data_IF_158747200044
#
_entry.id   IF_158747200044
#
_cell.length_a   1.000
_cell.length_b   1.000
_cell.length_c   1.000
_cell.angle_alpha   90.00
_cell.angle_beta   90.00
_cell.angle_gamma   90.00
#
_symmetry.space_group_name_H-M   'P 1'
#
loop_
_entity.id
_entity.type
_entity.pdbx_description
1 polymer ?
#
# COMPACT_ATOMS: atom_id res chain seq x y z
N UNK A 1 -16.89 -27.11 -5.12
CA UNK A 1 -17.17 -26.88 -6.45
C UNK A 1 -18.56 -25.63 -7.06
N UNK A 2 -19.17 -25.17 -5.90
CA UNK A 2 -20.10 -24.09 -6.02
C UNK A 2 -19.58 -22.61 -5.95
N UNK A 3 -18.80 -22.70 -5.93
CA UNK A 3 -18.53 -20.61 -6.20
C UNK A 3 -18.01 -20.02 -7.05
N UNK A 4 -17.47 -20.70 -8.29
CA UNK A 4 -17.43 -20.20 -9.46
C UNK A 4 -18.32 -20.59 -10.23
N UNK A 5 -19.84 -21.45 -10.09
CA UNK A 5 -20.61 -21.81 -10.94
C UNK A 5 -21.92 -20.26 -10.44
N UNK A 6 -21.94 -19.98 -8.91
CA UNK A 6 -22.60 -19.17 -8.31
C UNK A 6 -22.05 -17.83 -9.43
N UNK A 7 -20.54 -17.48 -9.52
CA UNK A 7 -19.88 -16.42 -9.94
C UNK A 7 -20.85 -16.62 -11.28
N UNK A 8 -20.47 -17.28 -12.11
CA UNK A 8 -21.18 -17.18 -13.39
C UNK A 8 -22.34 -16.80 -13.53
N UNK A 9 -22.92 -18.03 -12.59
CA UNK A 9 -24.73 -17.43 -13.24
C UNK A 9 -24.67 -15.92 -12.49
N UNK A 10 -24.07 -15.29 -11.35
CA UNK A 10 -24.20 -14.15 -10.87
C UNK A 10 -24.01 -13.16 -12.54
N UNK A 11 -22.33 -13.46 -12.84
CA UNK A 11 -22.50 -12.72 -14.10
C UNK A 11 -23.54 -12.92 -15.06
N UNK A 12 -23.79 -13.94 -15.71
CA UNK A 12 -24.91 -13.75 -16.35
C UNK A 12 -26.42 -13.18 -16.17
N UNK A 13 -26.83 -12.78 -14.83
CA UNK A 13 -27.64 -12.16 -14.61
C UNK A 13 -27.10 -10.38 -14.64
N UNK A 14 -26.24 -10.23 -13.85
CA UNK A 14 -25.46 -8.63 -14.68
C UNK A 14 -25.91 -8.28 -16.59
N UNK A 15 -25.27 -9.48 -17.20
CA UNK A 15 -25.71 -9.17 -18.68
C UNK A 15 -26.49 -9.00 -19.08
N UNK A 16 -27.22 -9.40 -18.40
CA UNK A 16 -28.77 -9.30 -19.01
C UNK A 16 -29.42 -7.46 -18.41
N UNK A 17 -28.88 -7.33 -17.38
CA UNK A 17 -29.14 -6.04 -17.08
C UNK A 17 -28.69 -5.05 -17.76
N UNK A 18 -27.48 -4.95 -18.81
CA UNK A 18 -26.62 -4.80 -19.69
C UNK A 18 -26.79 -4.78 -21.19
N UNK A 19 -27.79 -5.45 -21.35
CA UNK A 19 -28.56 -5.79 -22.42
C UNK A 19 -29.86 -5.13 -23.09
N UNK A 20 -29.37 -3.95 -24.11
CA UNK A 20 -30.40 -3.38 -24.49
C UNK A 20 -31.26 -4.31 -25.02
N UNK A 21 -31.44 -5.28 -25.53
CA UNK A 21 -32.57 -6.19 -25.45
C UNK A 21 -33.46 -7.10 -25.11
N UNK A 22 -33.19 -7.45 -23.87
CA UNK A 22 -34.27 -7.85 -22.76
C UNK A 22 -35.10 -7.07 -22.17
N UNK A 23 -36.00 -7.80 -21.97
CA UNK A 23 -37.32 -7.08 -21.77
C UNK A 23 -37.52 -6.81 -19.98
N UNK A 24 -38.17 -5.93 -19.65
CA UNK A 24 -38.04 -5.00 -18.61
C UNK A 24 -38.17 -6.40 -17.46
N UNK A 25 -39.23 -7.20 -17.77
CA UNK A 25 -39.86 -8.31 -16.69
C UNK A 25 -38.70 -9.26 -16.28
N UNK A 26 -37.35 -9.61 -17.50
CA UNK A 26 -36.32 -10.38 -16.87
C UNK A 26 -35.48 -9.32 -16.46
N UNK A 27 -35.29 -7.56 -16.58
CA UNK A 27 -34.87 -7.12 -15.95
C UNK A 27 -34.28 -6.99 -14.37
N UNK A 28 -36.04 -7.01 -14.25
CA UNK A 28 -36.22 -7.18 -12.76
C UNK A 28 -36.52 -7.98 -11.53
N UNK A 29 -36.21 -9.47 -12.65
CA UNK A 29 -35.88 -10.31 -12.22
C UNK A 29 -34.43 -10.52 -11.41
N UNK A 30 -33.68 -10.45 -13.00
CA UNK A 30 -32.37 -10.59 -12.04
C UNK A 30 -31.67 -9.17 -11.40
N UNK A 31 -32.33 -7.92 -11.19
CA UNK A 31 -31.84 -7.34 -9.29
C UNK A 31 -32.11 -7.91 -8.86
N UNK A 32 -33.43 -8.62 -8.69
CA UNK A 32 -33.95 -9.39 -7.51
C UNK A 32 -32.96 -10.62 -7.25
N UNK A 33 -32.57 -11.32 -7.82
CA UNK A 33 -31.69 -12.15 -8.09
C UNK A 33 -29.97 -11.15 -7.29
N UNK A 34 -29.66 -10.78 -7.52
CA UNK A 34 -28.22 -9.94 -7.55
C UNK A 34 -28.20 -9.00 -6.35
N UNK A 35 -29.44 -8.27 -5.97
CA UNK A 35 -29.57 -7.71 -4.58
C UNK A 35 -29.69 -9.37 -3.49
N UNK A 36 -30.99 -10.26 -3.86
CA UNK A 36 -30.43 -11.43 -2.96
C UNK A 36 -29.27 -12.06 -2.27
N UNK A 37 -28.46 -12.45 -3.98
CA UNK A 37 -27.29 -12.69 -3.39
C UNK A 37 -25.84 -11.54 -2.91
N UNK A 38 -26.43 -10.30 -2.56
CA UNK A 38 -25.65 -9.56 -2.00
C UNK A 38 -24.72 -8.81 -2.87
N UNK A 39 -25.06 -9.02 -4.28
CA UNK A 39 -24.18 -8.46 -5.01
C UNK A 39 -24.53 -6.83 -5.10
N UNK A 40 -23.76 -6.36 -4.80
CA UNK A 40 -23.87 -4.34 -5.26
C UNK A 40 -23.39 -4.53 -6.79
N UNK A 41 -24.69 -4.00 -7.68
CA UNK A 41 -24.63 -4.38 -9.23
C UNK A 41 -23.41 -2.90 -9.45
N UNK A 42 -23.66 -1.85 -8.42
CA UNK A 42 -22.81 -0.48 -8.82
C UNK A 42 -21.33 -0.49 -8.96
N UNK A 43 -20.82 -1.47 -8.06
CA UNK A 43 -19.26 -1.35 -7.72
C UNK A 43 -18.62 -1.90 -9.07
N UNK A 44 -19.41 -3.12 -9.37
CA UNK A 44 -18.48 -3.32 -10.52
C UNK A 44 -18.28 -2.64 -12.06
N UNK A 45 -19.31 -1.32 -12.27
CA UNK A 45 -19.26 -0.76 -13.20
C UNK A 45 -18.74 0.21 -13.35
N UNK A 46 -17.93 0.55 -11.97
CA UNK A 46 -17.14 1.73 -11.43
C UNK A 46 -15.99 1.30 -11.67
N UNK A 47 -15.47 -0.29 -11.53
CA UNK A 47 -14.08 -0.86 -11.67
C UNK A 47 -13.92 -1.20 -13.07
N UNK A 48 -14.79 -1.38 -14.00
CA UNK A 48 -14.98 -1.77 -15.51
C UNK A 48 -14.92 -0.24 -16.28
N UNK A 49 -15.34 1.11 -15.65
CA UNK A 49 -15.05 2.06 -15.92
C UNK A 49 -13.85 2.92 -16.05
N UNK A 50 -13.43 2.42 -14.72
CA UNK A 50 -11.88 2.93 -14.04
C UNK A 50 -10.86 2.44 -14.90
N UNK A 51 -11.00 1.01 -15.46
CA UNK A 51 -10.23 -0.08 -16.54
C UNK A 51 -10.31 0.56 -17.55
N UNK A 52 -11.10 1.17 -18.01
CA UNK A 52 -11.41 1.74 -19.18
C UNK A 52 -11.02 2.96 -19.42
N UNK A 53 -11.30 3.92 -18.53
CA UNK A 53 -10.32 5.20 -18.12
C UNK A 53 -8.67 5.15 -18.53
N UNK A 54 -8.63 4.16 -17.58
CA UNK A 54 -7.07 3.93 -17.63
C UNK A 54 -6.65 3.62 -18.59
N UNK A 55 -6.76 2.52 -19.86
CA UNK A 55 -6.51 2.53 -21.07
C UNK A 55 -6.95 3.81 -21.92
N UNK A 56 -7.52 4.74 -21.47
CA UNK A 56 -7.25 5.82 -22.77
C UNK A 56 -6.22 6.82 -22.43
N UNK A 57 -5.91 6.91 -20.92
CA UNK A 57 -4.52 7.61 -20.46
C UNK A 57 -3.63 6.67 -20.74
N UNK A 58 -3.91 5.26 -20.81
CA UNK A 58 -2.39 5.07 -21.21
C UNK A 58 -2.25 5.10 -23.11
N UNK A 59 -3.25 4.90 -23.71
CA UNK A 59 -3.54 5.52 -24.97
C UNK A 59 -2.88 6.96 -25.73
N UNK A 60 -3.05 7.94 -24.78
CA UNK A 60 -2.49 9.08 -24.12
C UNK A 60 -1.00 9.26 -23.91
N UNK A 61 -0.68 8.56 -23.10
CA UNK A 61 0.84 8.08 -22.97
C UNK A 61 1.85 7.45 -24.03
N UNK A 62 1.20 6.82 -24.67
CA UNK A 62 2.02 5.73 -25.95
C UNK A 62 2.67 6.53 -26.66
N UNK A 63 3.79 6.48 -27.15
CA UNK A 63 4.84 7.12 -28.57
C UNK A 63 4.14 6.56 -29.58
N UNK A 64 3.60 5.35 -29.51
CA UNK A 64 3.32 4.60 -30.38
C UNK A 64 1.81 3.97 -31.11
N UNK A 65 1.21 5.31 -30.32
CA UNK A 65 -0.47 5.51 -30.49
C UNK A 65 -0.32 6.62 -31.85
N UNK A 66 -1.59 6.55 -32.77
CA UNK A 66 -2.18 6.87 -33.50
C UNK A 66 -2.36 8.62 -33.21
N UNK A 67 -2.28 9.87 -33.76
CA UNK A 67 -2.58 11.18 -33.26
C UNK A 67 -4.44 11.37 -33.49
N UNK A 68 -4.75 10.57 -34.11
CA UNK A 68 -6.73 10.15 -34.35
C UNK A 68 -6.85 9.27 -32.82
N UNK A 69 -6.12 7.92 -32.56
CA UNK A 69 -6.42 7.31 -31.49
C UNK A 69 -6.15 7.73 -30.36
N UNK A 70 -5.56 9.12 -30.06
CA UNK A 70 -4.99 9.98 -28.98
C UNK A 70 -6.17 11.25 -28.77
N UNK A 71 -6.86 11.69 -29.71
CA UNK A 71 -7.86 12.68 -30.15
C UNK A 71 -8.70 12.46 -29.37
N UNK A 72 -8.95 10.59 -30.23
CA UNK A 72 -10.64 10.23 -29.27
C UNK A 72 -10.42 9.71 -27.41
N UNK A 73 -9.29 9.46 -27.45
CA UNK A 73 -9.12 8.65 -25.73
C UNK A 73 -9.07 10.47 -24.77
N UNK A 74 -8.30 11.49 -25.22
CA UNK A 74 -8.68 12.67 -25.14
C UNK A 74 -10.09 13.19 -24.73
N UNK A 75 -11.26 12.98 -25.89
CA UNK A 75 -12.50 13.39 -25.96
C UNK A 75 -13.27 12.85 -25.08
N UNK A 76 -12.98 11.45 -24.81
CA UNK A 76 -13.78 10.58 -24.03
C UNK A 76 -13.28 10.43 -22.56
N UNK A 77 -12.07 10.83 -22.10
CA UNK A 77 -11.97 11.33 -20.99
C UNK A 77 -12.58 12.81 -20.60
N UNK A 78 -12.45 13.73 -21.38
CA UNK A 78 -12.79 14.88 -21.01
C UNK A 78 -14.44 14.43 -20.75
N UNK A 79 -14.93 14.09 -21.57
CA UNK A 79 -16.47 13.95 -21.66
C UNK A 79 -17.38 13.78 -19.64
N UNK A 80 -16.09 12.48 -19.92
CA UNK A 80 -16.31 11.36 -17.68
C UNK A 80 -15.99 13.35 -16.78
N UNK A 81 -15.35 13.89 -17.30
CA UNK A 81 -14.38 14.97 -16.55
C UNK A 81 -13.61 14.55 -15.88
N UNK A 82 -12.73 13.52 -16.47
CA UNK A 82 -11.02 12.99 -16.04
C UNK A 82 -10.49 13.92 -16.78
N UNK A 83 -9.72 14.89 -16.06
CA UNK A 83 -8.51 15.82 -16.45
C UNK A 83 -7.42 14.93 -17.50
N UNK A 84 -7.75 14.85 -18.87
CA UNK A 84 -6.94 14.02 -19.58
C UNK A 84 -5.04 14.67 -19.65
N UNK A 85 -4.96 15.56 -18.79
CA UNK A 85 -3.92 15.84 -18.58
C UNK A 85 -3.12 14.93 -18.22
N UNK A 86 -2.18 14.52 -19.32
CA UNK A 86 -1.18 13.59 -18.94
C UNK A 86 -0.93 14.17 -17.55
N UNK A 87 -0.87 13.37 -16.10
CA UNK A 87 -0.07 13.72 -15.15
C UNK A 87 1.18 13.93 -15.21
N UNK A 88 1.77 14.81 -15.97
CA UNK A 88 2.77 15.63 -16.15
C UNK A 88 3.18 16.67 -15.29
N UNK A 89 2.04 16.38 -14.04
CA UNK A 89 2.57 17.32 -13.13
C UNK A 89 1.55 16.69 -12.15
N UNK A 90 1.40 15.42 -11.30
CA UNK A 90 1.93 15.08 -10.33
C UNK A 90 3.54 16.21 -10.00
N UNK A 91 3.89 17.05 -9.13
CA UNK A 91 4.98 17.46 -8.96
C UNK A 91 5.43 16.87 -7.35
N UNK A 92 5.12 15.70 -6.95
CA UNK A 92 5.43 14.90 -6.24
C UNK A 92 5.82 13.40 -7.25
N UNK A 93 5.88 12.82 -8.08
CA UNK A 93 6.37 11.59 -8.70
C UNK A 93 8.11 11.26 -8.81
N UNK A 94 9.13 12.63 -9.07
CA UNK A 94 9.95 12.79 -9.33
C UNK A 94 10.26 12.54 -7.55
N UNK A 95 9.50 12.54 -6.46
CA UNK A 95 10.10 12.43 -5.38
C UNK A 95 9.20 11.21 -4.75
N UNK A 96 8.42 10.51 -4.93
CA UNK A 96 8.06 9.28 -4.82
C UNK A 96 8.51 8.32 -5.50
N UNK A 97 9.42 8.17 -6.69
CA UNK A 97 10.12 7.16 -7.56
C UNK A 97 10.93 6.94 -6.89
N UNK A 98 11.94 8.54 -6.72
CA UNK A 98 13.35 8.35 -6.02
C UNK A 98 13.40 7.87 -4.38
N UNK A 99 12.38 8.53 -3.90
CA UNK A 99 12.21 8.14 -2.22
C UNK A 99 11.96 6.20 -2.04
N UNK A 100 11.19 5.72 -3.31
CA UNK A 100 11.12 4.35 -3.31
C UNK A 100 12.61 3.44 -3.87
N UNK A 101 13.43 4.55 -4.38
CA UNK A 101 14.54 4.14 -5.20
C UNK A 101 15.53 4.10 -4.19
N UNK A 102 15.68 4.73 -3.41
CA UNK A 102 16.55 5.27 -1.93
C UNK A 102 16.14 4.65 -0.74
N UNK A 103 14.56 4.05 -1.10
CA UNK A 103 14.24 3.05 0.45
C UNK A 103 14.79 1.69 0.19
N UNK A 104 14.75 1.33 -1.54
CA UNK A 104 15.46 0.05 -2.27
C UNK A 104 17.10 0.05 -1.63
N UNK A 105 18.00 1.04 -1.90
CA UNK A 105 19.04 0.95 -1.15
C UNK A 105 18.99 0.95 -0.04
N UNK A 106 18.78 1.12 1.23
CA UNK A 106 18.21 1.31 2.60
C UNK A 106 18.27 -0.18 2.99
N UNK A 107 17.38 -0.64 2.07
CA UNK A 107 16.62 -1.98 2.49
C UNK A 107 17.68 -2.75 2.03
N UNK A 108 18.69 -2.92 1.03
CA UNK A 108 19.92 -3.61 0.69
C UNK A 108 21.13 -3.53 1.61
N UNK A 109 21.37 -2.27 2.90
CA UNK A 109 22.45 -2.14 3.43
C UNK A 109 22.07 -2.83 4.68
N UNK A 110 20.68 -3.31 5.39
CA UNK A 110 20.05 -3.68 6.25
C UNK A 110 19.93 -5.20 5.94
N UNK A 111 19.54 -5.95 4.72
CA UNK A 111 19.88 -6.98 4.34
C UNK A 111 20.67 -7.91 4.79
N UNK A 112 21.06 -8.94 5.22
CA UNK A 112 22.17 -9.80 5.36
C UNK A 112 22.43 -10.43 4.24
N UNK A 113 21.81 -10.77 3.61
CA UNK A 113 22.26 -12.04 2.84
C UNK A 113 22.79 -11.21 1.07
N UNK A 114 23.25 -9.65 1.61
CA UNK A 114 23.74 -9.10 0.45
C UNK A 114 25.04 -8.68 0.41
N UNK A 115 25.61 -9.01 -0.85
CA UNK A 115 27.59 -9.03 -1.18
C UNK A 115 27.75 -7.40 -0.70
N UNK A 116 28.89 -7.47 0.01
CA UNK A 116 29.39 -6.73 0.68
C UNK A 116 29.73 -5.21 -1.03
N UNK A 117 30.05 -5.53 -1.75
CA UNK A 117 30.05 -5.00 -3.22
C UNK A 117 28.77 -4.26 -3.64
N UNK A 118 27.07 -4.77 -3.49
CA UNK A 118 26.35 -4.39 -3.16
C UNK A 118 25.77 -3.31 -2.50
N UNK A 119 26.58 -3.45 -1.11
CA UNK A 119 26.45 -2.00 0.10
C UNK A 119 27.24 -1.23 -0.17
N UNK A 120 28.65 -1.53 -0.40
CA UNK A 120 29.34 -0.17 -0.48
C UNK A 120 28.49 0.46 -1.86
N UNK A 121 28.13 0.22 -3.33
CA UNK A 121 27.36 0.68 -4.67
C UNK A 121 26.22 1.40 -3.50
N UNK A 122 25.49 0.81 -2.75
CA UNK A 122 24.25 1.57 -2.24
C UNK A 122 24.68 2.62 -0.98
N UNK A 123 25.26 2.96 -0.58
CA UNK A 123 25.90 3.33 0.46
C UNK A 123 26.14 4.57 -0.78
N UNK A 124 27.21 4.57 -1.64
CA UNK A 124 27.64 5.85 -2.41
C UNK A 124 26.66 6.39 -3.07
N UNK A 125 25.61 6.02 -3.48
CA UNK A 125 24.07 6.18 -4.23
C UNK A 125 22.98 6.93 -2.90
N UNK A 126 23.36 6.54 -1.90
CA UNK A 126 22.29 7.38 -0.69
C UNK A 126 23.41 8.74 -0.44
N UNK A 127 24.74 8.58 -0.66
CA UNK A 127 25.58 9.94 0.19
C UNK A 127 25.40 10.89 -1.11
N UNK A 128 25.29 10.69 -2.12
CA UNK A 128 25.17 11.23 -3.38
C UNK A 128 23.77 12.10 -3.57
N UNK A 129 22.28 11.30 -3.09
CA UNK A 129 21.08 11.65 -2.97
C UNK A 129 21.40 12.44 -1.50
N UNK A 130 22.32 12.83 -0.80
CA UNK A 130 22.03 13.46 0.16
C UNK A 130 21.36 12.77 1.32
N UNK A 131 21.20 11.66 1.13
CA UNK A 131 20.11 10.87 2.21
C UNK A 131 21.71 10.35 3.37
N UNK A 132 21.96 11.36 3.66
CA UNK A 132 23.31 11.18 5.24
C UNK A 132 22.32 10.51 6.30
N UNK A 133 22.76 9.42 6.04
CA UNK A 133 22.00 8.81 7.13
C UNK A 133 21.22 9.02 8.41
N UNK A 134 19.47 9.00 7.39
CA UNK A 134 18.27 9.03 8.43
C UNK A 134 18.56 8.73 9.83
N UNK A 135 18.56 9.81 10.50
CA UNK A 135 19.27 9.40 12.25
C UNK A 135 18.20 8.05 13.02
N UNK A 136 18.50 7.46 13.07
CA UNK A 136 18.09 6.36 13.74
C UNK A 136 16.88 7.12 14.56
N UNK A 137 15.66 7.14 14.13
CA UNK A 137 14.72 7.40 14.51
C UNK A 137 14.00 6.49 15.93
N UNK A 138 15.04 6.85 16.93
CA UNK A 138 14.91 6.34 17.95
C UNK A 138 16.32 5.98 18.39
N UNK A 139 17.61 6.86 18.09
CA UNK A 139 19.10 7.45 18.81
C UNK A 139 18.36 8.48 19.70
N UNK A 140 17.95 8.51 21.30
CA UNK A 140 17.68 9.40 22.17
C UNK A 140 19.01 9.61 22.40
N UNK A 141 19.21 11.22 22.35
CA UNK A 141 20.48 12.16 23.40
C UNK A 141 20.95 11.36 24.26
N UNK A 142 20.81 10.14 25.07
CA UNK A 142 21.28 9.37 25.99
C UNK A 142 22.35 7.94 25.82
N UNK A 143 21.85 7.66 23.89
CA UNK A 143 22.76 6.68 23.67
C UNK A 143 21.86 5.26 24.13
N UNK A 144 21.14 5.11 25.11
CA UNK A 144 19.83 4.13 25.13
C UNK A 144 19.04 3.66 23.72
N UNK A 145 19.18 2.84 23.52
CA UNK A 145 18.19 2.55 22.10
C UNK A 145 16.74 2.48 22.63
N UNK A 146 16.15 2.78 21.41
CA UNK A 146 13.98 2.60 22.09
C UNK A 146 13.43 1.23 22.32
N UNK A 147 14.09 0.35 21.83
CA UNK A 147 13.93 -0.91 22.19
C UNK A 147 14.84 -1.10 24.09
N UNK A 148 15.73 -1.02 24.31
CA UNK A 148 16.08 -0.81 25.85
C UNK A 148 15.30 0.31 26.76
N UNK A 149 14.57 0.66 26.64
CA UNK A 149 13.80 2.01 27.06
C UNK A 149 12.83 0.62 27.38
N UNK A 150 11.75 0.52 26.33
CA UNK A 150 10.61 -0.57 26.13
C UNK A 150 10.90 -1.69 27.01
N UNK A 151 12.25 -2.54 27.22
CA UNK A 151 12.57 -3.50 28.21
C UNK A 151 13.24 -2.87 29.60
N UNK A 152 13.44 -1.72 29.33
CA UNK A 152 13.51 -1.46 31.19
C UNK A 152 11.85 -0.80 31.83
N UNK A 153 11.53 -0.60 30.86
CA UNK A 153 9.60 -0.35 31.19
C UNK A 153 9.29 -1.34 31.64
N UNK A 154 9.39 -2.49 30.89
CA UNK A 154 8.73 -3.94 31.05
C UNK A 154 9.30 -4.49 32.24
N UNK A 155 10.51 -4.33 33.00
CA UNK A 155 10.79 -4.86 34.02
C UNK A 155 10.67 -3.92 34.87
N UNK A 156 10.09 -2.74 35.29
CA UNK A 156 9.78 -2.17 35.85
C UNK A 156 7.74 -2.46 36.13
N UNK A 157 7.00 -3.14 35.21
CA UNK A 157 5.73 -3.48 35.10
C UNK A 157 5.77 -4.67 35.88
N UNK A 158 7.01 -5.43 35.51
CA UNK A 158 7.34 -6.61 36.36
C UNK A 158 7.07 -6.38 38.03
N UNK A 159 8.01 -5.51 38.34
CA UNK A 159 8.13 -5.31 39.94
C UNK A 159 6.66 -4.70 40.57
N UNK A 160 5.89 -3.86 39.41
CA UNK A 160 4.65 -3.29 39.78
C UNK A 160 3.27 -4.58 40.01
N UNK A 161 3.75 -5.62 39.45
CA UNK A 161 3.09 -6.97 38.93
C UNK A 161 2.84 -7.52 40.18
N UNK A 162 1.46 -7.55 40.95
CA UNK A 162 1.38 -8.21 42.19
C UNK A 162 1.12 -10.11 41.89
N UNK A 163 0.88 -10.19 40.59
CA UNK A 163 0.64 -11.89 40.36
C UNK A 163 2.17 -12.82 39.69
N UNK A 164 3.25 -11.59 39.75
CA UNK A 164 5.01 -12.18 39.06
C UNK A 164 5.64 -12.95 40.46
N UNK A 165 6.24 -13.75 40.12
CA UNK A 165 7.16 -14.25 40.74
C UNK A 165 7.99 -13.71 41.65
N UNK A 166 9.06 -14.29 42.85
CA UNK A 166 9.99 -13.31 43.84
C UNK A 166 10.91 -13.45 42.84
N UNK A 167 11.42 -14.66 41.87
CA UNK A 167 12.58 -14.72 41.15
C UNK A 167 12.49 -13.80 39.91
N UNK A 168 11.71 -13.49 39.36
CA UNK A 168 11.53 -12.61 38.49
C UNK A 168 11.43 -11.20 39.02
N UNK A 169 10.79 -10.65 39.91
CA UNK A 169 11.15 -9.37 40.58
C UNK A 169 12.33 -9.23 40.58
N UNK A 170 13.15 -9.94 41.43
CA UNK A 170 14.99 -10.02 41.85
C UNK A 170 15.43 -9.79 40.56
N UNK A 171 15.47 -10.46 39.29
CA UNK A 171 16.06 -10.29 37.90
C UNK A 171 16.18 -8.68 37.22
N UNK A 172 14.25 -8.19 37.49
CA UNK A 172 13.73 -7.21 37.18
C UNK A 172 14.72 -5.98 37.90
N UNK A 173 15.17 -6.25 39.01
CA UNK A 173 15.86 -5.24 39.82
C UNK A 173 17.49 -5.07 39.11
N UNK A 174 18.02 -6.33 39.62
CA UNK A 174 19.15 -6.22 39.14
C UNK A 174 19.61 -5.34 37.56
N UNK A 175 18.65 -6.24 36.68
CA UNK A 175 18.52 -5.07 35.30
C UNK A 175 18.27 -3.72 35.55
N UNK A 176 17.29 -3.29 35.84
CA UNK A 176 17.02 -1.66 36.40
C UNK A 176 18.27 -1.22 37.09
N UNK A 177 18.91 -2.06 38.10
CA UNK A 177 20.25 -1.63 38.95
C UNK A 177 21.54 -1.22 38.18
N UNK A 178 21.42 -2.42 36.74
CA UNK A 178 22.53 -1.96 36.08
C UNK A 178 22.37 -0.85 35.13
N UNK A 179 21.49 -0.93 34.36
CA UNK A 179 20.78 0.27 33.64
C UNK A 179 20.47 1.56 34.30
N UNK A 180 21.20 1.89 35.99
CA UNK A 180 20.71 3.04 36.14
C UNK A 180 19.65 3.59 36.49
N UNK A 181 18.39 3.19 36.55
CA UNK A 181 17.18 3.04 36.70
C UNK A 181 16.54 3.27 38.31
N UNK A 182 17.24 2.33 38.71
CA UNK A 182 16.86 2.62 40.21
C UNK A 182 17.70 3.78 40.98
N UNK A 183 16.53 4.86 41.45
CA UNK A 183 16.61 5.87 42.05
C UNK A 183 16.09 5.57 43.35
#
# INVERSE_FOLDING_TARGET
>A
MSTAHESHVLGGYKATLSNPNTSEEAKAHAEQVLANAGVDVTTNTTEHDNRVMGGYKATLSNPYTSEEAKTHAAEVLAEQGIDATPATSAPAQGDEHENRVLGGYKATLSNPNTSAEAKEHAEEVLADAGVTSVTKKGASPTGISEHEKHVLAGYKGVLSNDNTSGEAKEKARAILSEAGELH
#
